data_IF_976821190813
#
_entry.id   IF_976821190813
#
_cell.length_a   1.000
_cell.length_b   1.000
_cell.length_c   1.000
_cell.angle_alpha   90.00
_cell.angle_beta   90.00
_cell.angle_gamma   90.00
#
_symmetry.space_group_name_H-M   'P 1'
#
loop_
_entity.id
_entity.type
_entity.pdbx_description
1 polymer ?
#
# COMPACT_ATOMS: atom_id res chain seq x y z
N UNK A 1 10.76 5.85 13.40
CA UNK A 1 10.53 6.24 11.93
C UNK A 1 11.12 7.17 11.30
N UNK A 2 12.22 6.28 10.84
CA UNK A 2 13.23 7.19 9.77
C UNK A 2 13.28 7.70 9.01
N UNK A 3 11.45 8.22 8.06
CA UNK A 3 11.60 8.74 6.80
C UNK A 3 12.45 9.63 6.05
N UNK A 4 12.66 10.63 7.14
CA UNK A 4 13.38 11.84 6.39
C UNK A 4 15.29 11.63 6.27
N UNK A 5 15.80 10.80 7.84
CA UNK A 5 16.54 10.34 7.69
C UNK A 5 17.05 9.29 6.15
N UNK A 6 16.33 8.49 6.12
CA UNK A 6 16.29 7.46 5.14
C UNK A 6 16.80 8.49 4.01
N UNK A 7 16.06 8.86 3.56
CA UNK A 7 16.14 10.06 1.70
C UNK A 7 17.23 10.52 2.13
N UNK A 8 17.72 11.08 2.72
CA UNK A 8 18.64 11.76 2.94
C UNK A 8 20.11 11.51 2.72
N UNK A 9 19.92 10.34 3.54
CA UNK A 9 21.11 9.13 3.28
C UNK A 9 20.88 7.67 2.11
N UNK A 10 20.26 8.23 1.09
CA UNK A 10 20.08 7.40 0.12
C UNK A 10 20.42 8.47 -1.00
N UNK A 11 19.98 9.81 -1.16
CA UNK A 11 20.42 10.61 -1.43
C UNK A 11 21.76 11.11 -1.75
N UNK A 12 22.28 11.34 -0.47
CA UNK A 12 23.65 11.33 0.08
C UNK A 12 24.85 10.07 -0.55
N UNK A 13 24.15 9.03 -0.63
CA UNK A 13 24.95 7.36 -1.58
C UNK A 13 24.52 8.01 -2.76
N UNK A 14 24.72 8.73 -3.99
CA UNK A 14 24.36 9.16 -4.72
C UNK A 14 22.88 8.39 -5.86
N UNK A 15 22.06 8.03 -4.93
CA UNK A 15 20.74 7.51 -5.73
C UNK A 15 20.15 8.82 -6.25
N UNK A 16 19.55 9.07 -7.04
CA UNK A 16 18.82 10.45 -7.56
C UNK A 16 17.32 10.61 -7.63
N UNK A 17 17.00 9.95 -6.53
CA UNK A 17 15.86 10.09 -5.91
C UNK A 17 15.22 8.64 -4.90
N UNK A 18 13.78 9.83 -4.00
CA UNK A 18 13.33 8.28 -3.02
C UNK A 18 11.96 8.64 -2.88
N UNK A 19 11.07 7.23 -3.00
CA UNK A 19 9.93 7.60 -2.59
C UNK A 19 9.99 6.16 -1.32
N UNK A 20 9.04 6.88 -0.23
CA UNK A 20 9.20 6.16 1.16
C UNK A 20 7.91 5.23 0.65
N UNK A 21 7.83 4.39 1.72
CA UNK A 21 6.61 3.09 1.16
C UNK A 21 5.39 3.56 2.14
N UNK A 22 4.37 3.53 1.84
CA UNK A 22 3.66 2.26 0.87
C UNK A 22 4.28 3.55 -0.61
N UNK A 23 4.79 2.72 -1.91
CA UNK A 23 4.75 3.32 -3.12
C UNK A 23 3.32 3.88 -3.53
N UNK A 24 3.05 4.82 -3.85
CA UNK A 24 1.83 5.72 -4.05
C UNK A 24 2.07 5.71 -5.50
N UNK A 25 1.63 5.34 -5.75
CA UNK A 25 1.31 5.12 -8.15
C UNK A 25 1.16 6.36 -8.26
N UNK A 26 1.28 7.39 -7.72
CA UNK A 26 0.65 8.75 -8.43
C UNK A 26 1.79 9.80 -8.19
N UNK A 27 3.06 9.28 -6.84
CA UNK A 27 3.89 9.94 -6.90
C UNK A 27 5.09 9.03 -7.55
N UNK A 28 5.35 7.84 -7.48
CA UNK A 28 6.20 7.37 -8.28
C UNK A 28 6.20 7.92 -9.89
N UNK A 29 4.47 8.17 -10.69
CA UNK A 29 4.63 8.41 -12.21
C UNK A 29 5.16 9.97 -12.08
N UNK A 30 4.40 10.80 -11.02
CA UNK A 30 5.01 12.23 -10.86
C UNK A 30 6.76 12.19 -11.12
N UNK A 31 7.70 11.28 -9.93
CA UNK A 31 8.99 11.18 -10.30
C UNK A 31 9.58 10.89 -11.66
N UNK A 32 8.55 10.17 -12.05
CA UNK A 32 9.32 9.80 -13.54
C UNK A 32 8.95 10.77 -14.44
N UNK A 33 8.28 11.41 -14.50
CA UNK A 33 7.58 12.16 -15.29
C UNK A 33 8.07 13.35 -15.06
N UNK A 34 9.03 13.83 -14.13
CA UNK A 34 9.91 15.21 -13.63
C UNK A 34 10.73 14.95 -14.29
N UNK A 35 11.67 13.59 -13.98
CA UNK A 35 12.82 13.41 -14.56
C UNK A 35 13.16 13.34 -16.31
N UNK A 36 12.05 12.87 -16.63
CA UNK A 36 11.99 12.81 -18.51
C UNK A 36 11.39 14.38 -19.16
N UNK A 37 10.92 15.29 -18.25
CA UNK A 37 10.70 15.86 -18.62
C UNK A 37 12.39 17.11 -18.52
N UNK A 38 13.11 17.12 -17.79
CA UNK A 38 14.61 17.04 -17.67
C UNK A 38 15.47 17.19 -19.17
N UNK A 39 14.99 16.62 -20.38
CA UNK A 39 15.74 16.64 -21.10
C UNK A 39 16.20 17.99 -22.13
N UNK A 40 15.88 19.27 -21.37
CA UNK A 40 15.62 20.08 -22.10
C UNK A 40 16.11 21.59 -21.07
N UNK A 41 17.28 22.30 -21.40
CA UNK A 41 17.85 22.90 -20.14
C UNK A 41 17.96 24.17 -20.49
N UNK A 42 17.28 24.95 -19.69
CA UNK A 42 17.45 26.31 -18.63
C UNK A 42 16.89 28.23 -19.47
N UNK A 43 17.02 29.04 -18.91
CA UNK A 43 16.47 29.28 -17.41
C UNK A 43 15.52 29.91 -16.67
N UNK A 44 15.32 30.57 -15.46
CA UNK A 44 14.53 31.27 -14.93
C UNK A 44 14.35 32.16 -14.76
N UNK A 45 14.06 33.57 -14.15
CA UNK A 45 12.19 33.06 -12.85
C UNK A 45 11.15 33.93 -13.37
N UNK A 46 10.00 33.73 -13.40
CA UNK A 46 9.19 35.19 -12.23
C UNK A 46 8.02 34.45 -11.40
N UNK A 47 7.50 35.52 -10.53
CA UNK A 47 7.13 35.30 -9.49
C UNK A 47 5.78 34.89 -9.36
N UNK A 48 5.11 34.10 -8.29
CA UNK A 48 3.32 34.05 -8.00
C UNK A 48 3.30 33.65 -6.43
N UNK A 49 3.14 34.56 -5.54
CA UNK A 49 2.89 34.82 -4.11
C UNK A 49 2.26 33.45 -3.32
N UNK A 50 2.90 33.56 -1.77
CA UNK A 50 2.60 32.39 -0.81
C UNK A 50 1.27 32.51 -0.60
N UNK A 51 -0.39 31.18 -0.48
CA UNK A 51 -1.24 31.33 0.38
C UNK A 51 -0.21 30.61 2.11
N UNK A 52 -1.30 31.66 2.63
CA UNK A 52 -0.58 31.51 4.36
C UNK A 52 -0.77 30.18 4.99
N UNK A 53 -0.01 29.98 6.12
CA UNK A 53 -0.20 29.35 7.38
C UNK A 53 -1.47 28.23 7.10
N UNK A 54 -0.47 26.99 7.36
CA UNK A 54 -1.77 26.41 8.10
C UNK A 54 -0.88 25.82 9.36
N UNK A 55 -1.20 25.52 10.71
CA UNK A 55 0.05 25.78 11.45
C UNK A 55 0.41 23.74 11.71
N UNK A 56 1.87 23.79 12.56
CA UNK A 56 2.40 22.67 12.53
C UNK A 56 0.90 21.77 13.48
N UNK A 57 1.11 20.63 13.14
CA UNK A 57 0.48 19.50 14.05
C UNK A 57 1.34 18.66 14.65
N UNK A 58 1.50 19.45 15.80
CA UNK A 58 1.92 18.07 16.98
C UNK A 58 2.07 17.05 16.78
N UNK A 59 2.99 15.90 17.05
CA UNK A 59 2.41 14.66 17.97
C UNK A 59 1.40 14.23 19.01
N UNK A 60 0.93 13.77 19.50
CA UNK A 60 -0.09 12.68 20.21
C UNK A 60 0.28 11.68 20.19
N UNK A 61 0.34 10.24 20.43
CA UNK A 61 0.54 10.43 21.90
C UNK A 61 -0.90 10.60 22.77
N UNK A 62 -1.56 9.36 23.38
CA UNK A 62 -2.39 9.14 23.85
C UNK A 62 -4.12 8.99 23.49
N UNK A 63 -4.51 7.36 23.76
CA UNK A 63 -5.82 7.45 24.25
C UNK A 63 -6.97 8.03 23.86
N UNK A 64 -8.19 7.18 23.86
CA UNK A 64 -9.77 7.33 23.95
C UNK A 64 -10.59 8.01 23.33
N UNK A 65 -11.36 7.92 23.03
CA UNK A 65 -12.70 7.47 23.10
C UNK A 65 -13.63 6.70 21.79
N UNK A 66 -14.36 5.92 22.81
CA UNK A 66 -15.19 5.13 21.62
C UNK A 66 -16.41 5.49 20.67
N UNK A 67 -16.39 5.21 19.78
CA UNK A 67 -17.42 4.88 18.38
C UNK A 67 -17.39 3.95 17.81
N UNK A 68 -18.29 2.99 18.58
CA UNK A 68 -19.02 2.53 17.23
C UNK A 68 -19.30 2.68 15.94
N UNK A 69 -18.42 2.36 15.24
CA UNK A 69 -19.49 2.61 13.54
C UNK A 69 -17.79 1.99 12.91
N UNK A 70 -18.10 0.91 12.54
CA UNK A 70 -17.69 -0.21 11.61
C UNK A 70 -17.48 0.52 10.10
N UNK A 71 -16.31 1.55 9.89
CA UNK A 71 -16.27 1.60 8.76
C UNK A 71 -16.42 1.15 7.41
N UNK A 72 -16.71 0.55 6.97
CA UNK A 72 -16.64 -0.43 5.61
C UNK A 72 -16.07 -0.06 4.65
N UNK A 73 -14.16 -0.34 4.91
CA UNK A 73 -13.70 -0.21 3.50
C UNK A 73 -13.85 -0.49 2.51
N UNK A 74 -13.94 -0.22 1.09
CA UNK A 74 -14.44 -1.03 -0.10
C UNK A 74 -13.58 -1.68 -0.33
N UNK A 75 -13.56 -3.04 -1.26
CA UNK A 75 -12.95 -4.28 -1.23
C UNK A 75 -11.58 -3.78 -2.23
N UNK A 76 -12.29 -2.55 -3.00
CA UNK A 76 -11.60 -1.73 -4.15
C UNK A 76 -12.33 -0.15 -4.19
N UNK A 77 -10.68 0.50 -3.67
CA UNK A 77 -10.65 1.99 -4.10
C UNK A 77 -10.82 2.19 -5.43
N UNK A 78 -12.27 2.23 -5.86
CA UNK A 78 -12.14 2.94 -7.20
C UNK A 78 -11.93 4.02 -7.66
N UNK A 79 -11.00 5.08 -6.77
CA UNK A 79 -10.66 6.36 -7.43
C UNK A 79 -8.87 6.31 -7.50
N UNK A 80 -8.39 5.13 -6.95
CA UNK A 80 -6.97 4.35 -7.34
C UNK A 80 -7.15 4.06 -8.86
N UNK A 81 -8.21 3.26 -8.63
CA UNK A 81 -8.32 2.53 -9.95
C UNK A 81 -8.51 3.21 -11.53
N UNK A 82 -9.44 4.47 -11.38
CA UNK A 82 -9.62 5.62 -11.95
C UNK A 82 -8.03 6.12 -12.00
N UNK A 83 -7.50 6.41 -11.20
CA UNK A 83 -6.21 7.11 -11.58
C UNK A 83 -4.75 6.26 -12.47
N UNK A 84 -5.18 5.22 -11.73
CA UNK A 84 -4.15 3.91 -12.60
C UNK A 84 -4.77 3.97 -14.09
N UNK A 85 -5.94 4.19 -14.01
CA UNK A 85 -6.45 3.68 -15.52
C UNK A 85 -5.84 5.00 -16.46
N UNK A 86 -6.50 5.77 -16.07
CA UNK A 86 -5.93 7.22 -16.12
C UNK A 86 -4.45 7.29 -17.22
N UNK A 87 -2.82 6.51 -16.30
CA UNK A 87 -2.13 6.75 -16.56
C UNK A 87 -1.53 5.55 -17.21
N UNK A 88 -1.92 4.02 -16.91
CA UNK A 88 -1.54 2.54 -17.67
C UNK A 88 -2.60 2.05 -18.63
N UNK A 89 -3.86 2.64 -18.87
CA UNK A 89 -5.17 1.87 -19.34
C UNK A 89 -5.88 0.95 -18.62
N UNK A 90 -6.73 0.43 -19.01
CA UNK A 90 -7.44 -0.58 -18.68
C UNK A 90 -6.71 -1.75 -18.26
N UNK A 91 -5.96 -2.01 -19.34
CA UNK A 91 -4.94 -3.70 -19.64
C UNK A 91 -4.12 -3.37 -18.74
N UNK A 92 -3.65 -2.59 -18.77
CA UNK A 92 -2.54 -2.61 -17.18
C UNK A 92 -2.90 -2.65 -15.88
N UNK A 93 -3.91 -2.26 -15.74
CA UNK A 93 -4.62 -2.17 -14.44
C UNK A 93 -5.08 -3.67 -13.81
N UNK A 94 -5.66 -4.63 -15.28
CA UNK A 94 -6.53 -5.95 -14.77
C UNK A 94 -4.89 -6.93 -15.31
N UNK A 95 -4.18 -6.55 -15.88
CA UNK A 95 -3.14 -7.02 -15.57
C UNK A 95 -2.02 -7.54 -14.41
N UNK A 96 -2.67 -6.08 -13.71
CA UNK A 96 -1.87 -5.68 -12.01
C UNK A 96 -2.79 -6.40 -11.41
N UNK A 97 -3.74 -6.93 -11.40
CA UNK A 97 -5.16 -7.15 -10.14
C UNK A 97 -4.82 -9.02 -10.69
N UNK A 98 -4.20 -9.70 -11.88
CA UNK A 98 -4.14 -10.82 -11.71
C UNK A 98 -2.89 -11.25 -11.30
N UNK A 99 -2.05 -10.45 -11.96
CA UNK A 99 -0.27 -10.81 -11.12
C UNK A 99 -0.98 -10.63 -9.68
N UNK A 100 -1.59 -9.78 -8.39
CA UNK A 100 -1.60 -9.69 -7.51
C UNK A 100 -2.49 -10.74 -7.17
N UNK A 101 -3.62 -11.51 -7.96
CA UNK A 101 -4.32 -12.29 -7.35
C UNK A 101 -3.21 -13.81 -7.28
N UNK A 102 -2.67 -14.30 -8.29
CA UNK A 102 -1.43 -14.94 -8.48
C UNK A 102 -0.51 -14.90 -6.93
N UNK A 103 0.28 -13.44 -6.36
CA UNK A 103 1.31 -13.76 -5.52
C UNK A 103 0.84 -13.29 -4.38
N UNK A 104 -0.34 -13.17 -4.37
CA UNK A 104 -1.53 -12.73 -2.98
C UNK A 104 -1.87 -14.28 -2.06
N UNK A 105 -2.17 -15.22 -3.47
CA UNK A 105 -2.48 -16.64 -3.29
C UNK A 105 -0.93 -17.27 -2.68
N UNK A 106 -0.17 -16.76 -3.26
CA UNK A 106 0.99 -17.87 -2.75
C UNK A 106 1.55 -17.50 -1.58
N UNK A 107 1.72 -16.30 -1.56
CA UNK A 107 1.75 -15.91 0.10
C UNK A 107 1.20 -15.95 0.74
N UNK A 108 -0.12 -16.20 0.62
CA UNK A 108 -1.07 -16.40 1.56
C UNK A 108 -0.88 -17.92 1.75
N UNK A 109 -1.04 -19.12 0.94
CA UNK A 109 -0.09 -20.33 1.51
C UNK A 109 0.81 -20.29 1.74
N UNK A 110 1.83 -19.82 1.76
CA UNK A 110 3.12 -19.74 2.50
C UNK A 110 3.07 -19.57 3.86
N UNK A 111 2.03 -18.45 4.06
CA UNK A 111 1.83 -17.95 5.31
C UNK A 111 0.80 -19.42 6.05
N UNK A 112 0.30 -19.87 5.49
CA UNK A 112 -0.58 -20.77 6.56
C UNK A 112 0.41 -22.31 6.19
N UNK A 113 1.49 -22.86 5.35
CA UNK A 113 2.13 -23.29 6.10
C UNK A 113 3.37 -23.04 6.65
N UNK A 114 3.74 -21.96 6.95
CA UNK A 114 4.45 -21.34 8.01
C UNK A 114 3.78 -21.21 9.64
N UNK A 115 2.77 -21.18 9.52
CA UNK A 115 1.81 -21.50 11.13
C UNK A 115 2.11 -22.92 11.70
N UNK A 116 2.30 -23.77 10.75
CA UNK A 116 2.44 -24.96 11.05
C UNK A 116 3.84 -25.09 11.45
N UNK A 117 4.71 -24.41 10.65
CA UNK A 117 5.86 -24.51 11.13
C UNK A 117 6.84 -23.88 11.92
N UNK A 118 5.96 -22.81 12.82
CA UNK A 118 5.70 -22.03 13.84
C UNK A 118 7.07 -20.58 13.16
N UNK A 119 7.19 -20.52 12.02
CA UNK A 119 8.15 -19.41 11.58
C UNK A 119 7.29 -18.09 11.18
N UNK A 120 7.01 -17.59 12.35
CA UNK A 120 6.40 -16.10 12.20
C UNK A 120 7.24 -14.92 11.64
N UNK A 121 8.69 -15.23 11.70
CA UNK A 121 9.49 -14.18 10.67
C UNK A 121 8.71 -13.92 9.83
N UNK A 122 8.98 -15.29 8.54
CA UNK A 122 8.51 -15.55 7.20
C UNK A 122 6.67 -14.99 6.84
N UNK A 123 5.97 -15.16 8.15
CA UNK A 123 4.54 -14.68 8.29
C UNK A 123 4.66 -13.45 8.12
N UNK A 124 5.04 -12.71 8.94
CA UNK A 124 5.37 -10.97 9.09
C UNK A 124 6.25 -10.77 7.73
N UNK A 125 6.99 -11.28 7.22
CA UNK A 125 7.31 -11.06 5.44
C UNK A 125 6.71 -11.06 3.95
N UNK A 126 5.93 -12.12 4.74
CA UNK A 126 4.79 -12.01 3.64
C UNK A 126 3.16 -11.36 4.02
N UNK A 127 2.99 -10.91 5.06
CA UNK A 127 1.59 -9.95 5.69
C UNK A 127 2.11 -8.49 5.33
N UNK A 128 3.88 -8.34 4.91
CA UNK A 128 4.24 -6.84 5.10
C UNK A 128 4.43 -6.74 3.45
N UNK A 129 4.78 -7.39 2.38
CA UNK A 129 5.02 -7.82 1.73
C UNK A 129 2.94 -7.33 0.82
N UNK A 130 2.29 -8.09 1.18
CA UNK A 130 0.82 -8.54 1.15
C UNK A 130 -0.09 -6.99 0.92
N UNK A 131 0.57 -6.33 2.12
CA UNK A 131 0.14 -5.05 2.81
C UNK A 131 0.56 -3.88 2.08
N UNK A 132 2.12 -4.14 1.58
CA UNK A 132 2.24 -3.29 0.92
C UNK A 132 1.67 -3.24 -1.17
N UNK A 133 1.47 -4.40 -1.42
CA UNK A 133 1.22 -4.65 -3.16
C UNK A 133 -0.66 -4.69 -3.08
N UNK A 134 -1.17 -4.70 -2.12
CA UNK A 134 -2.51 -4.30 -2.01
C UNK A 134 -2.94 -2.85 -1.87
N UNK A 135 -2.20 -2.35 -0.60
CA UNK A 135 -2.43 -0.47 -0.69
C UNK A 135 -1.75 -0.15 -1.84
N UNK A 136 -1.01 -0.22 -2.75
CA UNK A 136 -0.45 0.14 -4.01
C UNK A 136 -1.43 0.40 -4.97
N UNK A 137 -2.19 -1.15 -4.77
CA UNK A 137 -3.32 -0.99 -6.28
C UNK A 137 -5.20 -0.64 -5.76
N UNK A 138 -4.79 -0.32 -4.64
CA UNK A 138 -6.21 0.35 -3.75
C UNK A 138 -7.34 -1.41 -3.53
N UNK A 139 -6.38 -2.14 -3.40
CA UNK A 139 -6.98 -3.35 -2.54
C UNK A 139 -7.46 -3.00 -1.11
N UNK A 140 -8.51 -2.34 -0.58
CA UNK A 140 -8.39 -1.95 0.67
C UNK A 140 -8.33 -2.96 1.90
N UNK A 141 -9.49 -3.70 1.75
CA UNK A 141 -9.74 -4.57 2.47
C UNK A 141 -8.80 -5.49 3.15
N UNK A 142 -7.82 -6.02 1.99
CA UNK A 142 -6.65 -6.99 2.01
C UNK A 142 -5.45 -6.30 2.78
N UNK A 143 -5.28 -5.28 2.05
CA UNK A 143 -3.96 -4.17 2.62
C UNK A 143 -4.69 -3.94 4.35
N UNK A 144 -5.86 -3.78 4.98
CA UNK A 144 -6.18 -3.72 6.10
C UNK A 144 -6.18 -4.91 6.74
N UNK A 145 -6.34 -5.89 6.87
CA UNK A 145 -6.43 -6.94 7.27
C UNK A 145 -5.18 -7.55 7.41
N UNK A 146 -4.08 -7.57 6.15
CA UNK A 146 -2.39 -7.54 6.51
C UNK A 146 -1.98 -7.04 7.18
N UNK A 147 -2.18 -5.76 7.43
CA UNK A 147 -1.76 -4.79 8.61
C UNK A 147 -2.66 -5.52 10.27
N UNK A 148 -3.54 -5.86 10.40
CA UNK A 148 -3.82 -5.91 11.44
C UNK A 148 -3.13 -7.27 11.64
N UNK A 149 -3.45 -8.07 10.69
CA UNK A 149 -2.25 -9.39 11.44
C UNK A 149 -1.30 -9.66 11.83
N UNK A 150 -0.18 -8.59 10.18
CA UNK A 150 0.72 -8.16 10.79
C UNK A 150 1.29 -7.42 12.60
N UNK A 151 0.44 -6.46 12.33
CA UNK A 151 0.43 -5.98 14.00
C UNK A 151 0.16 -6.88 15.44
N UNK A 152 -0.93 -7.79 15.23
CA UNK A 152 -1.14 -8.49 16.17
C UNK A 152 0.07 -9.45 16.48
N UNK A 153 0.54 -10.04 15.49
CA UNK A 153 1.78 -11.42 14.96
C UNK A 153 3.05 -10.43 15.99
N UNK A 154 3.37 -8.93 15.86
CA UNK A 154 4.60 -8.32 15.96
C UNK A 154 4.17 -7.97 17.32
N UNK A 155 3.20 -8.25 18.36
CA UNK A 155 2.75 -8.06 19.38
C UNK A 155 2.43 -9.32 20.32
N UNK A 156 2.95 -10.59 19.68
CA UNK A 156 2.73 -11.90 20.17
C UNK A 156 1.44 -12.24 20.42
N UNK A 157 0.61 -11.18 19.71
CA UNK A 157 -1.04 -12.23 19.54
C UNK A 157 -0.66 -13.18 18.62
N UNK A 158 -0.88 -14.84 19.34
CA UNK A 158 -0.96 -16.04 18.19
C UNK A 158 -2.19 -16.62 18.17
N UNK A 159 -2.88 -16.38 19.11
CA UNK A 159 -4.03 -17.17 19.64
C UNK A 159 -5.24 -17.15 18.51
N UNK A 160 -5.36 -16.02 17.96
CA UNK A 160 -6.03 -15.39 16.64
C UNK A 160 -5.75 -16.15 15.68
N UNK A 161 -4.12 -15.97 15.19
CA UNK A 161 -3.72 -15.73 13.11
C UNK A 161 -4.52 -16.49 12.76
N UNK A 162 -4.20 -18.15 13.21
CA UNK A 162 -5.22 -18.57 11.80
C UNK A 162 -6.46 -18.07 11.63
N UNK A 163 -7.24 -17.69 12.72
CA UNK A 163 -8.69 -17.47 12.10
C UNK A 163 -8.45 -15.61 11.07
N UNK A 164 -7.09 -14.62 11.69
CA UNK A 164 -7.40 -13.89 10.90
C UNK A 164 -6.46 -13.87 9.46
N UNK A 165 -6.07 -15.35 9.70
CA UNK A 165 -5.31 -15.55 8.14
C UNK A 165 -6.62 -15.68 7.05
N UNK A 166 -7.42 -16.89 7.76
CA UNK A 166 -8.67 -16.97 7.47
C UNK A 166 -9.70 -15.96 6.76
N UNK A 167 -10.03 -14.68 7.35
CA UNK A 167 -10.30 -13.73 7.44
C UNK A 167 -9.92 -13.19 6.10
N UNK A 168 -8.43 -12.86 5.76
CA UNK A 168 -7.44 -12.48 4.87
C UNK A 168 -7.91 -12.72 3.79
N UNK A 169 -8.05 -14.45 3.91
CA UNK A 169 -8.27 -15.35 2.61
C UNK A 169 -9.68 -15.01 1.68
N UNK A 170 -10.60 -14.89 3.08
CA UNK A 170 -12.01 -14.47 2.43
C UNK A 170 -11.95 -13.16 1.69
N UNK A 171 -10.95 -11.71 2.43
CA UNK A 171 -11.04 -10.54 1.72
C UNK A 171 -10.45 -10.48 0.06
N UNK A 172 -9.45 -11.66 0.22
CA UNK A 172 -8.60 -11.70 -1.35
C UNK A 172 -10.17 -12.43 -2.12
N UNK A 173 -10.83 -13.27 -1.85
CA UNK A 173 -11.78 -14.25 -2.61
C UNK A 173 -12.75 -12.92 -2.87
N UNK A 174 -13.47 -12.01 -1.90
CA UNK A 174 -14.36 -10.87 -2.22
C UNK A 174 -13.41 -10.27 -3.39
N UNK A 175 -12.23 -9.85 -3.13
CA UNK A 175 -11.59 -9.31 -3.93
C UNK A 175 -11.72 -9.76 -5.73
N UNK A 176 -11.23 -10.75 -5.80
CA UNK A 176 -11.01 -11.80 -7.13
C UNK A 176 -12.60 -11.83 -7.55
N UNK A 177 -13.74 -11.82 -6.87
CA UNK A 177 -15.12 -11.68 -7.32
C UNK A 177 -15.67 -10.18 -8.03
N UNK A 178 -14.72 -8.73 -7.05
CA UNK A 178 -14.93 -7.98 -7.43
C UNK A 178 -14.54 -7.06 -8.84
N UNK A 179 -13.37 -7.72 -8.63
CA UNK A 179 -12.28 -7.22 -9.84
C UNK A 179 -13.02 -8.21 -11.40
N UNK A 180 -13.19 -9.54 -10.96
CA UNK A 180 -13.44 -10.29 -12.49
C UNK A 180 -14.62 -9.12 -12.96
N UNK A 181 -16.11 -9.03 -12.05
CA UNK A 181 -16.93 -8.07 -12.19
C UNK A 181 -16.83 -7.23 -12.92
N UNK A 182 -15.94 -6.23 -12.83
CA UNK A 182 -15.46 -4.99 -13.50
C UNK A 182 -14.75 -5.20 -14.91
N UNK A 183 -14.36 -6.35 -15.48
CA UNK A 183 -14.06 -7.06 -16.73
C UNK A 183 -15.01 -7.48 -17.46
N UNK A 184 -16.19 -7.77 -17.13
CA UNK A 184 -17.38 -8.40 -17.61
C UNK A 184 -18.59 -6.82 -18.10
N UNK A 185 -18.29 -6.02 -17.68
CA UNK A 185 -19.20 -4.87 -17.71
C UNK A 185 -18.12 -3.86 -18.72
#
# INVERSE_FOLDING_TARGET
YSMREDRERFLNQGMDDYISKPIRAHLLISKVKDWFKAEGVLPAPLAVPPPADVPPGDGHGGNGHGSNGHCALPTINLEIVEQLKKYGGDEMVFSSFEDFETEAGEQLDACLQSVKNKDYNKILSNLHTLKGNAGTLGIEKVAEWARITESKLKNNHLADLETDLSHLQQELYEFQNSYRKLITT
#
